data_IF_040208182503
#
_entry.id   IF_040208182503
#
_cell.length_a   1.000
_cell.length_b   1.000
_cell.length_c   1.000
_cell.angle_alpha   90.00
_cell.angle_beta   90.00
_cell.angle_gamma   90.00
#
_symmetry.space_group_name_H-M   'P 1'
#
loop_
_entity.id
_entity.type
_entity.pdbx_description
1 polymer ?
#
# COMPACT_ATOMS: atom_id res chain seq x y z
N UNK A 1 -10.93 -28.05 -5.66
CA UNK A 1 -9.80 -28.79 -5.36
C UNK A 1 -9.92 -28.50 -4.14
N UNK A 2 -10.12 -28.29 -3.11
CA UNK A 2 -9.84 -27.84 -1.66
C UNK A 2 -9.60 -29.17 -0.59
N UNK A 3 -8.23 -29.59 -0.71
CA UNK A 3 -7.74 -30.57 -0.05
C UNK A 3 -6.05 -30.03 0.33
N UNK A 4 -5.40 -29.93 -0.07
CA UNK A 4 -3.68 -29.74 0.75
C UNK A 4 -3.52 -28.34 1.75
N UNK A 5 -3.94 -29.04 2.99
CA UNK A 5 -3.40 -28.23 4.34
C UNK A 5 -2.52 -27.23 4.09
N UNK A 6 -2.35 -26.02 4.88
CA UNK A 6 -1.30 -25.37 5.01
C UNK A 6 -0.13 -25.79 5.16
N UNK A 7 1.28 -25.58 5.00
CA UNK A 7 2.54 -26.11 5.71
C UNK A 7 2.56 -25.24 6.57
N UNK A 8 3.72 -25.93 7.41
CA UNK A 8 3.84 -24.96 9.01
C UNK A 8 4.27 -24.16 8.66
N UNK A 9 5.19 -23.93 7.41
CA UNK A 9 5.84 -22.23 7.12
C UNK A 9 4.42 -21.42 6.74
N UNK A 10 3.77 -21.47 5.69
CA UNK A 10 2.74 -20.93 5.37
C UNK A 10 1.88 -20.59 6.48
N UNK A 11 1.83 -21.38 7.72
CA UNK A 11 0.83 -20.89 9.22
C UNK A 11 1.89 -20.13 10.02
N UNK A 12 2.89 -20.34 10.09
CA UNK A 12 4.00 -19.68 10.77
C UNK A 12 4.02 -18.07 10.18
N UNK A 13 4.22 -18.31 9.09
CA UNK A 13 4.10 -16.82 8.09
C UNK A 13 2.65 -15.83 8.00
N UNK A 14 1.71 -16.47 8.29
CA UNK A 14 0.47 -16.13 8.94
C UNK A 14 0.20 -15.75 9.61
N UNK A 15 0.82 -16.23 11.19
CA UNK A 15 0.72 -16.06 12.32
C UNK A 15 1.75 -14.55 12.44
N UNK A 16 3.32 -14.96 12.36
CA UNK A 16 3.68 -13.95 12.19
C UNK A 16 3.03 -12.62 11.43
N UNK A 17 2.78 -12.57 10.26
CA UNK A 17 2.22 -11.33 9.43
C UNK A 17 1.02 -10.91 9.95
N UNK A 18 -0.31 -11.59 10.61
CA UNK A 18 -0.67 -10.76 11.36
C UNK A 18 -0.67 -10.31 12.74
N UNK A 19 0.09 -11.08 13.49
CA UNK A 19 0.56 -10.70 14.95
C UNK A 19 1.55 -9.45 14.95
N UNK A 20 2.33 -9.50 13.82
CA UNK A 20 3.40 -8.63 13.92
C UNK A 20 2.70 -7.04 14.05
N UNK A 21 1.60 -6.76 12.85
CA UNK A 21 0.96 -5.05 12.66
C UNK A 21 0.64 -5.18 14.20
N UNK A 22 -0.18 -5.86 14.81
CA UNK A 22 -0.59 -5.86 15.83
C UNK A 22 0.01 -5.82 17.12
N UNK A 23 1.40 -5.94 17.40
CA UNK A 23 2.31 -5.50 17.94
C UNK A 23 2.76 -4.72 17.98
N UNK A 24 3.14 -4.00 16.55
CA UNK A 24 3.17 -2.03 16.44
C UNK A 24 1.98 -1.61 16.94
N UNK A 25 1.00 -1.95 17.16
CA UNK A 25 -0.34 -1.13 18.33
C UNK A 25 0.30 -1.11 19.20
N UNK A 26 0.79 -2.03 20.16
CA UNK A 26 1.09 -2.29 21.78
C UNK A 26 2.75 -0.98 21.86
N UNK A 27 2.95 -0.73 20.88
CA UNK A 27 4.08 -0.26 20.98
C UNK A 27 4.66 1.18 20.98
N UNK A 28 3.46 1.92 20.90
CA UNK A 28 3.33 3.55 21.21
C UNK A 28 2.61 3.74 22.96
N UNK A 29 2.43 2.36 23.25
CA UNK A 29 2.02 2.54 24.92
C UNK A 29 2.43 2.24 25.73
N UNK A 30 3.86 1.85 24.81
CA UNK A 30 5.35 1.74 26.00
C UNK A 30 5.83 2.60 25.82
N UNK A 31 5.85 3.76 25.53
CA UNK A 31 6.62 4.51 25.22
C UNK A 31 5.26 6.31 25.92
N UNK A 32 4.20 5.44 26.70
CA UNK A 32 3.47 7.00 27.13
C UNK A 32 3.75 6.80 28.77
N UNK A 33 4.69 6.54 29.76
CA UNK A 33 5.81 6.58 30.83
C UNK A 33 6.44 8.02 30.90
N UNK A 34 6.25 8.74 32.05
CA UNK A 34 7.01 10.21 32.24
C UNK A 34 8.30 9.98 31.73
N UNK A 35 8.51 8.73 32.57
CA UNK A 35 10.12 8.86 33.11
C UNK A 35 10.77 8.72 31.18
N UNK A 36 10.22 7.91 30.39
CA UNK A 36 10.58 6.98 29.00
C UNK A 36 10.08 8.71 27.61
N UNK A 37 9.51 9.21 28.38
CA UNK A 37 9.52 10.80 27.62
C UNK A 37 10.32 11.84 27.99
N UNK A 38 10.52 11.80 29.02
CA UNK A 38 11.58 12.29 29.25
C UNK A 38 12.92 12.29 29.19
N UNK A 39 13.33 10.81 29.10
CA UNK A 39 14.36 10.24 28.50
C UNK A 39 14.28 10.43 26.50
N UNK A 40 13.38 10.46 26.18
CA UNK A 40 13.07 10.71 24.29
C UNK A 40 13.21 11.77 23.72
N UNK A 41 12.59 12.68 25.16
CA UNK A 41 13.15 14.37 24.60
C UNK A 41 14.74 14.57 24.65
N UNK A 42 15.27 13.72 25.66
CA UNK A 42 16.41 14.42 25.75
C UNK A 42 17.51 13.60 24.39
N UNK A 43 17.51 12.81 24.42
CA UNK A 43 17.77 11.66 23.09
C UNK A 43 16.98 11.61 21.63
N UNK A 44 16.49 12.69 21.43
CA UNK A 44 16.15 13.11 20.23
C UNK A 44 15.78 11.77 18.70
N UNK A 45 17.39 11.88 18.54
CA UNK A 45 17.81 11.00 17.51
C UNK A 45 17.12 9.32 17.81
N UNK A 46 17.82 8.70 18.89
CA UNK A 46 17.10 7.46 19.30
C UNK A 46 15.62 7.26 18.68
N UNK A 47 14.79 8.58 19.40
CA UNK A 47 13.51 8.32 19.03
C UNK A 47 13.09 8.47 17.50
N UNK A 48 13.87 9.33 16.58
CA UNK A 48 13.82 8.69 14.95
C UNK A 48 14.03 7.85 14.64
N UNK A 49 15.05 6.69 14.85
CA UNK A 49 15.35 5.86 14.64
C UNK A 49 15.06 4.44 15.22
N UNK A 50 14.04 5.29 15.98
CA UNK A 50 13.21 4.19 16.82
C UNK A 50 11.98 3.67 15.80
N UNK A 51 11.39 5.20 15.38
CA UNK A 51 10.07 5.16 14.64
C UNK A 51 10.64 4.71 13.02
N UNK A 52 11.65 5.19 12.34
CA UNK A 52 12.31 4.68 11.32
C UNK A 52 12.09 2.93 11.56
N UNK A 53 13.07 2.12 12.44
CA UNK A 53 12.67 0.81 12.58
C UNK A 53 11.12 0.50 12.26
N UNK A 54 10.50 0.90 13.15
CA UNK A 54 8.85 0.77 13.80
C UNK A 54 8.46 0.97 11.98
N UNK A 55 8.02 1.62 11.69
CA UNK A 55 7.92 1.78 9.92
C UNK A 55 8.11 1.24 9.10
N UNK A 56 9.24 0.60 9.20
CA UNK A 56 10.13 -0.30 8.50
C UNK A 56 9.75 -1.90 8.04
N UNK A 57 9.92 -2.21 9.28
CA UNK A 57 8.67 -3.58 10.32
C UNK A 57 7.48 -3.52 9.72
N UNK A 58 6.69 -2.30 10.12
CA UNK A 58 5.31 -2.65 9.51
C UNK A 58 4.84 -3.11 8.21
N UNK A 59 5.95 -2.03 7.55
CA UNK A 59 5.80 -1.95 6.05
C UNK A 59 6.10 -2.93 5.46
N UNK A 60 7.12 -3.61 5.71
CA UNK A 60 7.46 -4.89 6.00
C UNK A 60 6.95 -6.09 5.66
N UNK A 61 6.08 -6.41 7.03
CA UNK A 61 5.14 -7.21 7.45
C UNK A 61 3.38 -6.65 6.35
N UNK A 62 3.57 -5.54 6.35
CA UNK A 62 2.47 -5.45 5.43
C UNK A 62 2.50 -5.93 3.79
N UNK A 63 3.43 -5.44 3.41
CA UNK A 63 4.24 -6.31 2.20
C UNK A 63 4.03 -7.21 2.04
N UNK A 64 4.43 -8.65 2.74
CA UNK A 64 4.25 -9.41 2.75
C UNK A 64 2.59 -10.65 3.13
N UNK A 65 1.63 -9.85 3.90
CA UNK A 65 0.36 -9.75 3.82
C UNK A 65 -0.16 -9.51 2.15
N UNK A 66 0.10 -8.19 2.77
CA UNK A 66 -0.45 -7.80 0.58
C UNK A 66 -0.05 -8.98 -0.52
N UNK A 67 1.05 -9.36 -0.64
CA UNK A 67 2.03 -10.75 -1.34
C UNK A 67 0.69 -12.14 -1.07
N UNK A 68 0.87 -12.36 0.49
CA UNK A 68 -0.48 -13.66 0.30
C UNK A 68 -1.55 -13.70 -0.30
N UNK A 69 -2.31 -12.18 0.25
CA UNK A 69 -3.33 -11.95 -0.11
C UNK A 69 -3.66 -12.02 -1.95
N UNK A 70 -2.68 -11.10 -2.43
CA UNK A 70 -2.69 -11.36 -3.76
C UNK A 70 -2.25 -12.83 -4.96
N UNK A 71 -1.57 -13.74 -3.46
CA UNK A 71 -1.54 -15.02 -4.74
C UNK A 71 -2.81 -16.44 -4.28
N UNK A 72 -3.71 -15.99 -3.37
CA UNK A 72 -4.64 -16.63 -2.60
C UNK A 72 -5.80 -15.79 -3.14
N UNK A 73 -5.86 -14.89 -2.82
CA UNK A 73 -7.04 -14.32 -3.15
C UNK A 73 -6.94 -12.86 -4.39
N UNK A 74 -6.73 -13.52 -5.69
CA UNK A 74 -6.46 -11.94 -6.63
C UNK A 74 -7.24 -11.06 -7.06
N UNK A 75 -8.34 -11.67 -7.42
CA UNK A 75 -9.55 -10.66 -7.50
C UNK A 75 -9.65 -9.50 -6.00
N UNK A 76 -9.65 -10.13 -4.86
CA UNK A 76 -9.98 -8.73 -3.73
C UNK A 76 -8.62 -8.38 -3.61
N UNK A 77 -7.56 -8.51 -3.69
CA UNK A 77 -5.79 -8.02 -3.73
C UNK A 77 -6.23 -6.72 -5.39
N UNK A 78 -6.25 -6.62 -6.69
CA UNK A 78 -6.80 -6.35 -7.42
C UNK A 78 -8.21 -5.30 -6.99
N UNK A 79 -9.28 -5.54 -6.42
CA UNK A 79 -10.07 -4.48 -6.39
C UNK A 79 -9.59 -3.50 -5.07
N UNK A 80 -8.37 -4.24 -3.91
CA UNK A 80 -8.34 -3.29 -2.98
C UNK A 80 -7.02 -2.17 -3.98
N UNK A 81 -6.20 -2.90 -4.86
CA UNK A 81 -5.20 -1.54 -5.25
C UNK A 81 -6.54 -0.77 -6.23
N UNK A 82 -7.25 -1.02 -6.45
CA UNK A 82 -7.96 -0.16 -7.01
C UNK A 82 -8.53 0.93 -5.97
N UNK A 83 -9.33 0.81 -5.14
CA UNK A 83 -9.61 1.87 -4.26
C UNK A 83 -8.67 2.54 -3.58
N UNK A 84 -7.50 1.83 -3.37
CA UNK A 84 -6.17 2.40 -2.87
C UNK A 84 -5.97 3.81 -3.63
N UNK A 85 -5.72 3.49 -4.97
CA UNK A 85 -5.53 3.87 -6.19
C UNK A 85 -6.25 5.14 -6.60
N UNK A 86 -7.51 4.71 -6.54
CA UNK A 86 -8.60 5.79 -6.17
C UNK A 86 -8.52 6.80 -5.33
N UNK A 87 -8.21 6.38 -3.62
CA UNK A 87 -8.20 7.46 -2.88
C UNK A 87 -7.09 8.26 -2.59
N UNK A 88 -5.93 7.32 -3.45
CA UNK A 88 -4.60 8.05 -3.61
C UNK A 88 -4.55 9.33 -4.36
N UNK A 89 -5.48 8.86 -5.37
CA UNK A 89 -5.51 10.17 -6.72
C UNK A 89 -5.71 11.26 -6.29
N UNK A 90 -7.42 10.46 -5.55
CA UNK A 90 -8.41 11.72 -5.20
C UNK A 90 -7.64 12.50 -3.70
N UNK A 91 -6.81 12.23 -2.95
CA UNK A 91 -6.32 13.01 -1.94
C UNK A 91 -4.73 13.95 -2.65
N UNK A 92 -4.32 13.05 -3.89
CA UNK A 92 -3.47 14.26 -4.21
C UNK A 92 -4.43 15.25 -4.95
N UNK A 93 -5.04 15.20 -5.81
CA UNK A 93 -5.23 16.00 -6.53
C UNK A 93 -6.34 17.60 -5.59
N UNK A 94 -7.14 17.06 -4.88
CA UNK A 94 -7.77 17.73 -3.77
C UNK A 94 -6.52 18.10 -2.72
N UNK A 95 -5.91 18.08 -2.48
CA UNK A 95 -4.21 18.64 -2.00
C UNK A 95 -3.63 19.73 -2.85
N UNK A 96 -3.54 19.32 -4.31
CA UNK A 96 -3.13 20.06 -4.99
C UNK A 96 -4.27 21.22 -5.27
N UNK A 97 -5.37 21.21 -5.74
CA UNK A 97 -6.71 21.95 -5.78
C UNK A 97 -6.80 23.12 -4.65
N UNK A 98 -6.86 22.18 -3.43
CA UNK A 98 -7.35 23.13 -1.99
C UNK A 98 -6.16 23.88 -1.32
N UNK A 99 -5.05 23.56 -1.54
CA UNK A 99 -3.51 24.01 -1.27
C UNK A 99 -3.58 25.55 -1.95
N UNK A 100 -4.83 26.07 -2.32
CA UNK A 100 -4.87 27.55 -3.11
C UNK A 100 -4.69 28.76 -2.13
N UNK A 101 -3.17 28.63 -1.00
CA UNK A 101 -2.62 29.34 -0.41
C UNK A 101 -1.52 29.62 -1.23
N UNK A 102 -0.74 30.33 -2.60
CA UNK A 102 0.06 30.61 -3.33
C UNK A 102 0.91 30.59 -2.31
N UNK A 103 2.17 29.56 -2.86
CA UNK A 103 2.99 29.69 -1.97
C UNK A 103 3.52 31.61 -2.06
N UNK A 104 4.29 31.46 -1.07
CA UNK A 104 4.60 32.65 -0.49
C UNK A 104 6.26 32.00 -0.94
N UNK A 105 6.77 31.93 -2.15
CA UNK A 105 7.80 31.41 -2.96
C UNK A 105 9.16 32.38 -2.23
N UNK A 106 9.96 31.46 -1.28
CA UNK A 106 11.11 32.05 -0.54
C UNK A 106 12.07 31.06 -1.59
N UNK A 107 12.05 29.95 -2.11
CA UNK A 107 12.63 29.06 -2.86
C UNK A 107 12.37 28.52 -3.96
N UNK A 108 12.64 28.99 -5.21
CA UNK A 108 12.60 27.32 -6.38
C UNK A 108 12.63 25.82 -5.99
N UNK A 109 13.61 25.69 -4.96
CA UNK A 109 14.25 24.02 -4.95
C UNK A 109 12.81 23.54 -4.04
N UNK A 110 12.05 24.58 -2.92
CA UNK A 110 10.88 23.73 -2.20
C UNK A 110 10.27 23.26 -2.97
N UNK A 111 9.91 24.45 -4.19
CA UNK A 111 8.60 23.94 -5.29
C UNK A 111 8.66 23.13 -6.17
N UNK A 112 9.89 22.42 -6.45
CA UNK A 112 10.43 21.58 -7.46
C UNK A 112 10.48 20.30 -6.20
N UNK A 113 10.60 20.37 -5.17
CA UNK A 113 10.35 19.36 -4.42
C UNK A 113 8.85 18.59 -4.02
N UNK A 114 8.00 19.66 -3.67
CA UNK A 114 6.51 19.67 -3.87
C UNK A 114 5.84 19.30 -5.20
N UNK A 115 6.16 19.70 -6.37
CA UNK A 115 5.76 19.47 -7.65
C UNK A 115 6.22 18.36 -7.83
N UNK A 116 7.47 17.62 -7.28
CA UNK A 116 7.94 16.58 -8.08
C UNK A 116 7.20 15.68 -6.95
N UNK A 117 7.01 15.67 -5.87
CA UNK A 117 6.28 15.05 -4.84
C UNK A 117 4.81 14.30 -5.33
N UNK A 118 4.00 15.48 -5.82
CA UNK A 118 2.90 15.42 -6.03
C UNK A 118 2.44 14.81 -7.43
N UNK A 119 3.97 15.21 -8.20
CA UNK A 119 3.70 14.34 -9.36
C UNK A 119 3.83 12.44 -9.36
N UNK A 120 4.65 12.36 -8.31
CA UNK A 120 4.89 11.08 -8.41
C UNK A 120 3.80 10.47 -7.52
N UNK A 121 3.30 10.79 -6.74
CA UNK A 121 2.00 10.39 -5.54
C UNK A 121 1.07 10.34 -6.65
N UNK A 122 1.16 10.90 -7.77
CA UNK A 122 -0.11 11.08 -8.30
C UNK A 122 0.11 9.87 -9.76
N UNK A 123 1.16 9.59 -10.14
CA UNK A 123 1.68 8.80 -10.86
C UNK A 123 2.19 7.47 -10.42
N UNK A 124 2.42 7.29 -9.21
CA UNK A 124 2.31 5.97 -8.16
C UNK A 124 1.04 5.76 -8.24
N UNK A 125 -0.10 6.32 -8.08
CA UNK A 125 -1.45 5.87 -8.30
C UNK A 125 -2.07 5.46 -9.61
N UNK A 126 -1.75 5.71 -10.03
CA UNK A 126 -1.79 5.65 -12.09
C UNK A 126 -1.33 4.33 -12.11
N UNK A 127 -0.09 3.74 -11.52
CA UNK A 127 0.85 2.65 -11.30
C UNK A 127 -0.35 1.48 -11.13
N UNK A 128 -0.24 2.03 -9.68
CA UNK A 128 -1.12 0.93 -8.86
C UNK A 128 -2.50 0.71 -9.23
N UNK A 129 -3.16 1.67 -9.59
CA UNK A 129 -4.85 1.69 -10.43
C UNK A 129 -4.52 0.19 -11.57
N UNK A 130 -3.89 0.41 -12.91
CA UNK A 130 -3.33 -0.14 -13.91
C UNK A 130 -2.99 -1.37 -13.46
N UNK A 131 -2.23 -1.85 -12.31
CA UNK A 131 -1.83 -3.04 -11.64
C UNK A 131 -2.95 -3.54 -11.02
N UNK A 132 -3.90 -2.63 -10.35
CA UNK A 132 -5.04 -3.43 -9.41
C UNK A 132 -6.16 -3.98 -10.87
N UNK A 133 -6.26 -3.35 -11.83
CA UNK A 133 -7.54 -4.06 -13.46
C UNK A 133 -6.40 -5.12 -13.78
N UNK A 134 -5.35 -5.23 -14.16
CA UNK A 134 -4.76 -6.37 -14.43
C UNK A 134 -4.91 -7.71 -13.47
N UNK A 135 -4.58 -7.20 -12.01
CA UNK A 135 -5.11 -8.06 -11.33
C UNK A 135 -6.50 -8.62 -10.78
N UNK A 136 -7.28 -7.82 -11.10
CA UNK A 136 -9.12 -7.98 -11.27
C UNK A 136 -9.34 -9.24 -12.69
N UNK A 137 -8.43 -8.44 -13.88
CA UNK A 137 -8.62 -9.59 -14.85
C UNK A 137 -7.95 -10.74 -14.95
N UNK A 138 -6.66 -10.83 -14.17
CA UNK A 138 -6.07 -12.20 -13.84
C UNK A 138 -7.30 -12.93 -12.96
N UNK A 139 -7.77 -12.78 -11.79
CA UNK A 139 -8.11 -12.78 -10.76
C UNK A 139 -10.16 -13.43 -10.87
N UNK A 140 -10.53 -12.86 -12.27
CA UNK A 140 -11.69 -13.17 -13.14
C UNK A 140 -11.43 -14.73 -13.88
N UNK A 141 -10.00 -14.66 -14.53
CA UNK A 141 -9.98 -16.46 -14.97
C UNK A 141 -10.66 -17.25 -14.73
N UNK A 142 -11.81 -18.16 -15.56
CA UNK A 142 -12.12 -19.17 -15.50
C UNK A 142 -13.63 -18.76 -14.90
N UNK A 143 -13.41 -17.52 -14.61
CA UNK A 143 -15.06 -17.68 -14.26
C UNK A 143 -16.21 -17.06 -15.19
N UNK A 144 -17.17 -16.78 -15.11
CA UNK A 144 -18.58 -16.24 -16.05
C UNK A 144 -18.30 -14.90 -16.58
N UNK A 145 -17.38 -14.05 -15.71
CA UNK A 145 -17.30 -12.87 -15.98
C UNK A 145 -15.83 -12.17 -16.70
N UNK A 146 -15.30 -13.46 -17.53
CA UNK A 146 -14.14 -13.36 -17.94
C UNK A 146 -13.73 -13.04 -19.61
N UNK A 147 -15.33 -13.27 -20.20
CA UNK A 147 -15.57 -12.82 -20.85
C UNK A 147 -16.15 -11.12 -21.22
N UNK A 148 -16.71 -10.67 -20.57
CA UNK A 148 -17.01 -9.58 -19.83
C UNK A 148 -15.70 -8.46 -20.12
N UNK A 149 -15.15 -8.92 -19.28
CA UNK A 149 -13.39 -8.13 -18.49
C UNK A 149 -12.60 -8.46 -20.10
N UNK A 150 -12.70 -9.52 -21.05
CA UNK A 150 -11.85 -9.88 -22.30
C UNK A 150 -11.80 -8.68 -23.06
N UNK A 151 -13.85 -8.44 -23.10
CA UNK A 151 -14.01 -7.45 -23.95
C UNK A 151 -13.78 -5.89 -23.60
N UNK A 152 -14.02 -5.85 -22.24
CA UNK A 152 -13.58 -4.72 -21.92
C UNK A 152 -12.28 -3.97 -21.62
N UNK A 153 -11.70 -4.59 -21.69
CA UNK A 153 -10.21 -4.67 -21.28
C UNK A 153 -9.39 -4.60 -23.07
N UNK A 154 -10.24 -4.47 -24.03
CA UNK A 154 -9.66 -4.45 -25.27
C UNK A 154 -8.70 -5.72 -25.76
N UNK A 155 -8.54 -6.38 -24.71
CA UNK A 155 -7.61 -7.57 -24.88
C UNK A 155 -7.67 -8.22 -26.68
N UNK A 156 -6.38 -8.02 -27.63
CA UNK A 156 -6.95 -8.45 -28.72
C UNK A 156 -7.52 -10.26 -28.97
N UNK A 157 -8.60 -9.99 -29.18
CA UNK A 157 -8.81 -11.80 -29.31
C UNK A 157 -7.92 -12.56 -30.51
N UNK A 158 -6.47 -13.11 -29.84
CA UNK A 158 -5.87 -13.75 -30.87
C UNK A 158 -6.90 -15.19 -31.42
N UNK A 159 -6.69 -14.73 -32.85
CA UNK A 159 -7.82 -15.85 -33.94
C UNK A 159 -6.69 -17.24 -33.22
N UNK A 160 -6.83 -18.19 -32.60
CA UNK A 160 -6.55 -19.47 -32.77
C UNK A 160 -6.90 -20.05 -34.13
N UNK A 161 -5.49 -19.74 -34.71
CA UNK A 161 -5.88 -20.89 -36.04
C UNK A 161 -5.29 -21.97 -35.83
#
# INVERSE_FOLDING_TARGET
>A
MFGQGRTIGQKALIYGVILFPALLLVVPSWLTSEERVAYFTEHQSLLIWLMIAVIAIYTGSLGIVLYWIRENARLLYGLLEIVFAMVLIEFTVVNLLLSGHGPKIEDGFQMLFRTAGASAQFFGGLYVLVRGLDNVGQGLRGTRFEKTWDYLSLKSVKKQD
#
